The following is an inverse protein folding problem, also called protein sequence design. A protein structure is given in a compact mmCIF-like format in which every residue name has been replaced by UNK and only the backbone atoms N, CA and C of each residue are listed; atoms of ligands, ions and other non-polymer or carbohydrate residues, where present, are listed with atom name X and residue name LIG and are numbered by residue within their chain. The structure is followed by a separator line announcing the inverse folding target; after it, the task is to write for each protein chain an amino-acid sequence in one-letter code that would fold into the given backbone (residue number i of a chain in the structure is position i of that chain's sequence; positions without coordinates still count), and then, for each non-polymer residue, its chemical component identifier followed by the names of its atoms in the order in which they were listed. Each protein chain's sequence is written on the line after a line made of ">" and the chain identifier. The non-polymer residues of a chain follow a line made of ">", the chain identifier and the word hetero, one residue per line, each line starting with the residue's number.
data_IF_388127621255
#
_entry.id   IF_388127621255
#
_cell.length_a   1.000
_cell.length_b   1.000
_cell.length_c   1.000
_cell.angle_alpha   90.00
_cell.angle_beta   90.00
_cell.angle_gamma   90.00
#
_symmetry.space_group_name_H-M   'P 1'
#
loop_
_entity.id
_entity.type
_entity.pdbx_description
1 polymer ?
#
# COMPACT_ATOMS: atom_id res chain seq x y z
N UNK A 1 12.10 17.37 -5.50
CA UNK A 1 11.45 16.69 -6.61
C UNK A 1 11.33 15.15 -5.58
N UNK A 2 10.18 14.44 -5.35
CA UNK A 2 10.12 13.14 -4.72
C UNK A 2 10.40 12.00 -5.29
N UNK A 3 11.36 11.20 -5.06
CA UNK A 3 11.49 10.26 -5.45
C UNK A 3 10.24 8.86 -5.21
N UNK A 4 9.87 8.86 -6.67
CA UNK A 4 8.70 7.79 -6.47
C UNK A 4 9.52 6.78 -6.38
N UNK A 5 10.75 5.87 -6.68
CA UNK A 5 10.95 4.66 -7.03
C UNK A 5 11.28 4.40 -5.34
N UNK A 6 11.72 5.43 -4.65
CA UNK A 6 11.85 5.55 -3.25
C UNK A 6 10.66 4.82 -2.38
N UNK A 7 9.54 6.05 -2.77
CA UNK A 7 8.32 5.69 -1.81
C UNK A 7 7.88 4.16 -2.74
N UNK A 8 7.74 3.63 -3.79
CA UNK A 8 6.87 2.22 -4.21
C UNK A 8 8.17 1.45 -3.18
N UNK A 9 9.75 1.57 -3.06
CA UNK A 9 10.22 0.16 -2.25
C UNK A 9 9.90 0.12 -0.77
N UNK A 10 9.77 1.58 -0.44
CA UNK A 10 9.16 1.28 1.08
C UNK A 10 8.26 1.12 1.23
N UNK A 11 6.58 1.35 0.62
CA UNK A 11 5.74 1.15 0.68
C UNK A 11 5.28 -0.56 -0.03
N UNK A 12 6.02 -1.05 -0.39
CA UNK A 12 6.15 -2.68 -0.93
C UNK A 12 6.64 -3.12 0.47
N UNK A 13 8.13 -2.84 1.04
CA UNK A 13 8.76 -3.40 1.99
C UNK A 13 7.64 -3.34 3.51
N UNK A 14 7.02 -2.39 3.55
CA UNK A 14 6.40 -2.21 4.53
C UNK A 14 4.77 -2.68 4.80
N UNK A 15 3.64 -2.50 3.21
CA UNK A 15 3.38 -3.58 2.94
C UNK A 15 3.20 -5.33 3.20
N UNK A 16 4.51 -5.97 2.42
CA UNK A 16 4.74 -6.70 2.90
C UNK A 16 5.24 -7.28 4.32
N UNK A 17 5.80 -6.43 5.53
CA UNK A 17 5.87 -6.86 6.82
C UNK A 17 4.63 -6.52 7.60
N UNK A 18 3.51 -5.72 7.23
CA UNK A 18 2.22 -6.14 8.14
C UNK A 18 1.38 -7.31 7.30
N UNK A 19 1.93 -7.54 6.01
CA UNK A 19 1.20 -9.10 5.41
C UNK A 19 1.64 -9.77 6.36
N UNK A 20 2.98 -9.83 6.48
CA UNK A 20 3.79 -11.10 7.49
C UNK A 20 3.56 -11.79 8.72
N UNK A 21 3.14 -10.35 8.98
CA UNK A 21 3.16 -10.36 10.92
C UNK A 21 1.43 -10.03 11.18
N UNK A 22 0.71 -9.91 10.48
CA UNK A 22 -0.63 -10.07 10.64
C UNK A 22 -1.58 -11.60 11.05
N UNK A 23 -1.95 -11.24 12.14
CA UNK A 23 -2.44 -12.48 12.60
C UNK A 23 -4.04 -12.70 12.01
N UNK A 24 -4.78 -11.95 10.64
CA UNK A 24 -5.79 -12.82 10.15
C UNK A 24 -5.09 -12.56 8.81
N UNK A 25 -6.06 -13.11 7.62
CA UNK A 25 -5.84 -13.43 6.10
C UNK A 25 -5.44 -12.23 5.55
N UNK A 26 -5.99 -11.21 5.83
CA UNK A 26 -6.58 -10.23 5.08
C UNK A 26 -6.26 -8.59 5.96
N UNK A 27 -5.45 -8.41 6.40
CA UNK A 27 -4.77 -7.49 7.31
C UNK A 27 -5.51 -5.58 6.55
N UNK A 28 -5.88 -4.87 7.49
CA UNK A 28 -6.52 -3.84 7.02
C UNK A 28 -6.02 -2.50 7.64
N UNK A 29 -5.54 -1.79 7.06
CA UNK A 29 -4.83 -0.43 7.94
C UNK A 29 -4.87 0.71 6.68
N UNK A 30 -5.17 1.71 7.48
CA UNK A 30 -5.40 3.31 7.09
C UNK A 30 -4.48 3.89 6.13
N UNK A 31 -4.35 4.32 5.30
CA UNK A 31 -3.64 4.83 4.36
C UNK A 31 -2.60 6.23 5.28
N UNK A 32 -2.91 6.79 6.11
CA UNK A 32 -2.52 7.57 6.86
C UNK A 32 -2.09 7.26 8.28
N UNK A 33 -1.74 5.84 8.35
CA UNK A 33 -0.89 4.97 9.48
C UNK A 33 0.15 4.19 8.51
N UNK A 34 0.53 4.74 7.07
CA UNK A 34 1.97 4.16 6.45
C UNK A 34 2.62 5.24 6.76
N UNK A 35 3.52 4.36 7.57
CA UNK A 35 5.18 5.41 7.48
C UNK A 35 5.73 5.63 6.35
N UNK A 36 5.10 4.77 4.85
CA UNK A 36 5.67 5.89 3.78
C UNK A 36 5.05 7.37 3.21
N UNK A 37 3.95 7.09 3.66
CA UNK A 37 3.73 8.93 3.71
C UNK A 37 3.81 10.13 3.96
N UNK A 38 5.21 9.92 5.13
CA UNK A 38 6.12 10.65 5.26
C UNK A 38 7.09 11.07 4.56
N UNK A 39 7.41 9.57 3.69
CA UNK A 39 8.31 10.32 2.55
C UNK A 39 7.86 10.80 1.38
N UNK A 40 7.10 11.37 0.64
CA UNK A 40 6.71 11.83 -0.32
C UNK A 40 5.17 12.57 -0.30
N UNK A 41 4.61 12.22 0.90
CA UNK A 41 3.15 13.43 1.23
C UNK A 41 2.42 11.93 1.03
N UNK A 42 1.28 12.41 1.62
CA UNK A 42 -0.11 10.85 1.27
C UNK A 42 -0.71 11.39 -0.19
N UNK A 43 -0.76 12.42 -0.66
CA UNK A 43 -0.86 12.05 -2.30
C UNK A 43 -0.43 11.36 -2.93
N UNK A 44 0.80 11.74 -2.62
CA UNK A 44 1.66 10.59 -3.96
C UNK A 44 1.30 9.33 -3.32
N UNK A 45 1.03 8.72 -1.96
CA UNK A 45 1.23 7.39 -1.37
C UNK A 45 0.05 6.80 -2.24
N UNK A 46 -1.12 8.08 -2.06
CA UNK A 46 -3.09 7.37 -2.78
C UNK A 46 -2.86 6.91 -3.99
N UNK A 47 -1.70 7.38 -4.82
CA UNK A 47 -1.31 7.34 -6.51
C UNK A 47 -1.17 5.72 -6.40
N UNK A 48 -0.02 5.25 -5.97
CA UNK A 48 0.80 4.47 -5.56
C UNK A 48 -0.11 3.26 -5.13
N UNK A 49 -1.25 3.32 -4.38
CA UNK A 49 -1.55 2.42 -3.94
C UNK A 49 -3.17 2.14 -4.48
N UNK A 50 -3.16 2.95 -5.92
CA UNK A 50 -4.41 2.89 -6.55
C UNK A 50 -3.90 1.96 -8.18
N UNK A 51 -2.37 2.07 -7.56
CA UNK A 51 -1.68 1.76 -8.89
C UNK A 51 -1.70 -0.25 -8.53
N UNK A 52 -1.56 0.06 -7.44
CA UNK A 52 -1.16 -1.92 -6.57
C UNK A 52 -2.62 -2.40 -6.84
N UNK A 53 -3.72 -1.32 -6.38
CA UNK A 53 -4.77 -2.05 -6.32
C UNK A 53 -5.42 -2.30 -7.99
N UNK A 54 -4.99 -1.72 -8.58
CA UNK A 54 -5.09 -2.18 -10.46
C UNK A 54 -4.66 -3.13 -10.38
N UNK A 55 -3.24 -3.41 -10.08
CA UNK A 55 -2.91 -4.77 -10.03
C UNK A 55 -2.95 -6.11 -9.41
N UNK A 56 -4.14 -5.78 -8.38
CA UNK A 56 -4.57 -7.01 -7.66
C UNK A 56 -3.97 -6.67 -5.55
N UNK A 57 -2.89 -6.37 -5.80
CA UNK A 57 -2.02 -5.98 -4.45
C UNK A 57 -2.95 -6.32 -3.31
N UNK A 58 -3.56 -4.96 -3.46
CA UNK A 58 -4.57 -4.37 -2.54
C UNK A 58 -6.19 -4.46 -2.87
N UNK A 59 -6.95 -3.76 -1.88
CA UNK A 59 -8.22 -3.48 -2.38
C UNK A 59 -8.74 -2.23 -1.12
N UNK A 60 -9.00 -0.94 -2.34
CA UNK A 60 -9.09 0.40 -0.91
C UNK A 60 -10.58 0.52 -0.59
N UNK A 61 -10.90 0.57 0.19
CA UNK A 61 -12.26 0.50 1.17
C UNK A 61 -12.12 1.58 0.55
N UNK A 62 -13.38 2.35 1.46
CA UNK A 62 -14.28 3.53 1.47
C UNK A 62 -13.65 4.86 0.38
N UNK A 63 -14.00 4.05 -0.87
CA UNK A 63 -12.91 5.03 -2.04
C UNK A 63 -14.15 6.20 -2.38
N UNK A 64 -15.07 6.42 -2.35
CA UNK A 64 -15.90 7.70 -2.32
C UNK A 64 -16.00 8.79 -0.75
N UNK A 65 -15.17 8.54 0.15
CA UNK A 65 -14.51 9.10 0.50
C UNK A 65 -13.19 9.98 0.22
N UNK A 66 -12.76 10.99 1.07
CA UNK A 66 -11.57 11.45 0.79
C UNK A 66 -10.24 10.99 1.08
N UNK A 67 -9.46 10.82 -0.05
CA UNK A 67 -8.40 9.64 0.69
C UNK A 67 -7.65 9.45 1.43
N UNK A 68 -7.76 10.78 2.39
CA UNK A 68 -6.54 10.71 4.27
C UNK A 68 -7.53 9.78 4.54
N UNK A 69 -9.19 9.17 4.26
CA UNK A 69 -10.13 8.11 5.07
C UNK A 69 -9.68 6.90 4.60
N UNK A 70 -9.30 6.52 3.45
CA UNK A 70 -8.98 5.09 3.44
C UNK A 70 -8.54 4.00 3.72
N UNK A 71 -8.91 3.04 3.51
CA UNK A 71 -8.49 2.00 4.56
C UNK A 71 -7.82 0.93 3.49
N UNK A 72 -6.73 0.90 3.22
CA UNK A 72 -6.39 -0.81 2.64
C UNK A 72 -6.46 -2.13 3.33
N UNK A 73 -7.11 -2.99 2.21
CA UNK A 73 -7.40 -4.06 3.03
C UNK A 73 -6.05 -4.93 2.01
N UNK A 74 -5.01 -6.06 2.17
CA UNK A 74 -3.44 -6.30 1.89
C UNK A 74 -4.22 -7.57 1.37
N UNK A 75 -4.25 -8.03 -0.54
CA UNK A 75 -4.37 -8.74 -0.40
C UNK A 75 -3.35 -10.75 -0.49
N UNK A 76 -3.31 -11.14 -0.23
CA UNK A 76 -2.17 -12.52 -0.70
C UNK A 76 -1.54 -12.17 -1.90
N UNK A 77 -1.70 -11.88 -3.28
CA UNK A 77 -1.14 -11.53 -3.96
C UNK A 77 0.28 -10.50 -4.04
N UNK A 78 0.24 -9.52 -3.27
CA UNK A 78 1.23 -8.91 -2.24
C UNK A 78 2.57 -9.71 -2.19
N UNK A 79 2.35 -11.51 -2.27
CA UNK A 79 3.86 -12.12 -2.27
C UNK A 79 4.10 -11.72 -3.36
N UNK A 80 3.68 -11.82 -4.57
CA UNK A 80 4.48 -12.04 -5.75
C UNK A 80 5.33 -10.68 -6.35
N UNK A 81 5.05 -10.06 -5.40
CA UNK A 81 6.11 -8.61 -5.05
C UNK A 81 7.46 -8.95 -4.61
N UNK A 82 7.43 -9.99 -3.85
CA UNK A 82 8.87 -10.84 -3.40
C UNK A 82 9.68 -10.95 -4.49
N UNK A 83 8.65 -11.90 -5.42
CA UNK A 83 9.48 -12.80 -5.96
C UNK A 83 10.04 -12.12 -7.48
N UNK A 84 9.63 -10.42 -8.09
CA UNK A 84 10.18 -9.46 -8.54
C UNK A 84 10.18 -10.27 -10.27
N UNK A 85 9.16 -10.90 -10.93
CA UNK A 85 8.82 -11.28 -12.26
C UNK A 85 8.25 -9.73 -13.14
N UNK A 86 9.79 -9.23 -13.29
CA UNK A 86 9.90 -7.55 -13.95
C UNK A 86 11.25 -7.45 -14.47
#
# INVERSE_FOLDING_TARGET
>A
MCDFDSLYYHLKDELLRIYKEAEVPQPRIKIEDLQSAKICGLSNLAKLILYLEREGYLTVLNKDESFKRWEVQIEAGILDLMFGYG
#
